data_IF_564223627829
#
_entry.id   IF_564223627829
#
_cell.length_a   1.000
_cell.length_b   1.000
_cell.length_c   1.000
_cell.angle_alpha   90.00
_cell.angle_beta   90.00
_cell.angle_gamma   90.00
#
_symmetry.space_group_name_H-M   'P 1'
#
loop_
_entity.id
_entity.type
_entity.pdbx_description
1 polymer ?
#
# COMPACT_ATOMS: atom_id res chain seq x y z
N UNK A 1 11.61 -42.12 -42.40
CA UNK A 1 12.49 -40.51 -43.15
C UNK A 1 10.86 -39.67 -42.97
N UNK A 2 10.90 -38.98 -42.38
CA UNK A 2 10.00 -37.68 -42.65
C UNK A 2 10.86 -36.13 -41.86
N UNK A 3 12.07 -35.81 -42.38
CA UNK A 3 12.84 -34.67 -41.78
C UNK A 3 12.76 -33.77 -43.19
N UNK A 4 12.03 -32.41 -42.52
CA UNK A 4 11.76 -31.52 -43.54
C UNK A 4 10.70 -31.14 -44.21
N UNK A 5 9.34 -30.93 -43.79
CA UNK A 5 8.75 -30.45 -44.30
C UNK A 5 8.81 -28.88 -44.54
N UNK A 6 8.64 -28.09 -45.67
CA UNK A 6 8.49 -26.88 -46.16
C UNK A 6 7.78 -25.77 -44.72
N UNK A 7 7.09 -26.24 -44.11
CA UNK A 7 6.43 -25.51 -43.23
C UNK A 7 6.97 -25.04 -41.95
N UNK A 8 7.92 -26.44 -41.62
CA UNK A 8 8.88 -26.74 -40.60
C UNK A 8 9.91 -25.59 -40.87
N UNK A 9 10.43 -25.27 -42.06
CA UNK A 9 11.24 -24.47 -42.39
C UNK A 9 11.04 -22.70 -42.33
N UNK A 10 9.88 -22.72 -42.85
CA UNK A 10 9.28 -21.15 -43.14
C UNK A 10 8.91 -20.77 -41.28
N UNK A 11 8.44 -22.02 -40.47
CA UNK A 11 7.89 -21.34 -39.35
C UNK A 11 9.39 -21.17 -38.12
N UNK A 12 10.65 -21.89 -38.59
CA UNK A 12 11.63 -21.81 -37.97
C UNK A 12 12.89 -20.45 -38.54
N UNK A 13 12.66 -20.20 -39.92
CA UNK A 13 13.06 -18.77 -40.24
C UNK A 13 12.03 -17.71 -39.66
N UNK A 14 10.95 -17.58 -39.41
CA UNK A 14 10.14 -16.25 -38.63
C UNK A 14 10.66 -16.48 -37.45
N UNK A 15 10.82 -17.60 -36.59
CA UNK A 15 11.33 -17.98 -35.17
C UNK A 15 12.61 -17.33 -35.19
N UNK A 16 13.42 -17.17 -36.33
CA UNK A 16 14.91 -16.82 -35.74
C UNK A 16 14.77 -15.27 -36.50
N UNK A 17 14.22 -14.80 -37.05
CA UNK A 17 13.43 -13.24 -37.64
C UNK A 17 13.37 -12.24 -36.37
N UNK A 18 12.05 -13.31 -35.37
CA UNK A 18 11.80 -12.49 -34.38
C UNK A 18 12.69 -13.01 -33.09
N UNK A 19 13.73 -13.99 -32.85
CA UNK A 19 14.68 -13.84 -32.18
C UNK A 19 16.16 -12.81 -31.97
N UNK A 20 16.47 -12.30 -33.66
CA UNK A 20 16.95 -11.18 -34.13
C UNK A 20 16.35 -10.15 -33.73
N UNK A 21 15.32 -9.65 -33.73
CA UNK A 21 14.44 -8.80 -33.66
C UNK A 21 14.69 -8.35 -32.45
N UNK A 22 13.97 -9.39 -31.40
CA UNK A 22 14.43 -9.05 -29.34
C UNK A 22 15.49 -9.00 -29.17
N UNK A 23 16.68 -9.84 -29.80
CA UNK A 23 18.18 -9.41 -29.44
C UNK A 23 18.90 -8.09 -29.83
N UNK A 24 18.34 -7.75 -31.38
CA UNK A 24 18.59 -5.86 -31.63
C UNK A 24 18.00 -4.71 -30.56
N UNK A 25 16.77 -5.58 -30.35
CA UNK A 25 15.78 -4.72 -29.27
C UNK A 25 16.66 -4.69 -28.22
N UNK A 26 16.95 -5.89 -27.38
CA UNK A 26 17.68 -5.80 -26.00
C UNK A 26 19.16 -5.21 -26.13
N UNK A 27 19.69 -5.40 -27.14
CA UNK A 27 21.18 -4.26 -26.94
C UNK A 27 20.89 -2.90 -27.09
N UNK A 28 20.11 -2.26 -27.50
CA UNK A 28 19.73 -1.24 -27.39
C UNK A 28 18.78 -0.60 -25.62
N UNK A 29 18.83 -1.46 -25.19
CA UNK A 29 18.45 -1.25 -23.77
C UNK A 29 19.86 -0.97 -22.71
N UNK A 30 19.37 0.36 -21.52
CA UNK A 30 20.74 0.04 -21.18
C UNK A 30 20.97 -1.31 -19.99
N UNK A 31 21.74 -1.21 -19.02
CA UNK A 31 22.16 -2.50 -18.16
C UNK A 31 20.85 -2.17 -17.13
N UNK A 32 20.44 -1.52 -16.53
CA UNK A 32 19.64 -1.46 -15.34
C UNK A 32 18.31 -1.48 -16.24
N UNK A 33 17.94 -2.13 -17.52
CA UNK A 33 16.71 -2.53 -17.87
C UNK A 33 16.53 -3.67 -18.32
N UNK A 34 17.86 -3.93 -18.08
CA UNK A 34 17.94 -5.45 -18.57
C UNK A 34 17.44 -6.63 -17.03
N UNK A 35 18.25 -5.78 -16.36
CA UNK A 35 17.89 -6.33 -15.01
C UNK A 35 16.57 -6.35 -14.31
N UNK A 36 16.05 -5.28 -14.52
CA UNK A 36 14.72 -4.83 -14.29
C UNK A 36 13.49 -5.67 -13.98
N UNK A 37 12.97 -6.13 -12.83
CA UNK A 37 11.86 -7.57 -12.31
C UNK A 37 10.51 -6.29 -12.02
N UNK A 38 9.78 -6.01 -13.30
CA UNK A 38 8.71 -4.85 -12.50
C UNK A 38 7.74 -5.94 -11.46
N UNK A 39 6.47 -5.46 -11.03
CA UNK A 39 5.84 -5.48 -10.46
C UNK A 39 4.52 -6.34 -11.22
N UNK A 40 4.05 -7.47 -10.30
CA UNK A 40 3.22 -8.35 -11.17
C UNK A 40 2.03 -8.03 -10.50
N UNK A 41 0.53 -6.93 -10.76
CA UNK A 41 -0.69 -6.50 -10.18
C UNK A 41 -0.99 -7.89 -10.21
N UNK A 42 -2.28 -7.96 -8.93
CA UNK A 42 -3.38 -9.10 -8.97
C UNK A 42 -4.03 -9.17 -10.35
N UNK A 43 -5.19 -10.22 -10.41
CA UNK A 43 -5.57 -10.73 -11.86
C UNK A 43 -6.71 -9.80 -11.61
N UNK A 44 -6.90 -9.18 -13.19
CA UNK A 44 -8.33 -8.25 -13.28
C UNK A 44 -9.13 -8.94 -14.60
N UNK A 45 -10.31 -10.28 -14.34
CA UNK A 45 -10.69 -10.68 -15.83
C UNK A 45 -11.64 -9.91 -16.02
N UNK A 46 -11.67 -9.85 -17.29
CA UNK A 46 -12.71 -9.62 -17.69
C UNK A 46 -13.99 -9.92 -18.43
N UNK A 47 -13.99 -11.63 -17.97
CA UNK A 47 -14.66 -12.33 -18.75
C UNK A 47 -16.10 -12.39 -18.31
N UNK A 48 -16.44 -11.57 -16.84
CA UNK A 48 -17.84 -11.57 -16.23
C UNK A 48 -17.69 -10.61 -14.99
N UNK A 49 -18.61 -10.62 -14.33
CA UNK A 49 -18.76 -9.56 -13.25
C UNK A 49 -18.35 -9.99 -11.93
N UNK A 50 -17.30 -9.77 -11.09
CA UNK A 50 -16.70 -10.97 -10.08
C UNK A 50 -17.25 -9.88 -8.97
N UNK A 51 -17.28 -9.88 -7.66
CA UNK A 51 -16.84 -9.87 -6.03
C UNK A 51 -15.59 -9.72 -5.92
N UNK A 52 -14.53 -8.28 -6.68
CA UNK A 52 -13.53 -8.10 -6.08
C UNK A 52 -13.16 -8.04 -4.66
N UNK A 53 -12.61 -8.50 -3.95
CA UNK A 53 -11.71 -9.13 -2.81
C UNK A 53 -10.12 -9.16 -2.50
N UNK A 54 -9.84 -9.01 -3.68
CA UNK A 54 -8.51 -9.08 -4.01
C UNK A 54 -6.97 -8.30 -4.05
N UNK A 55 -7.82 -6.84 -4.16
CA UNK A 55 -7.11 -5.78 -4.36
C UNK A 55 -6.84 -4.45 -3.11
N UNK A 56 -7.13 -5.12 -2.18
CA UNK A 56 -7.30 -4.08 -0.69
C UNK A 56 -7.82 -3.36 -1.13
N UNK A 57 -9.46 -2.87 -1.96
CA UNK A 57 -9.76 -1.33 -2.32
C UNK A 57 -10.62 -1.64 -1.18
N UNK A 58 -11.09 -0.41 -0.89
CA UNK A 58 -12.14 0.04 0.26
C UNK A 58 -14.01 -0.43 -0.94
N UNK A 59 -14.05 -1.60 0.11
CA UNK A 59 -15.94 -1.78 -0.18
C UNK A 59 -16.86 -0.53 -0.57
N UNK A 60 -16.70 0.93 0.21
CA UNK A 60 -17.54 1.69 0.21
C UNK A 60 -16.97 2.58 -0.48
N UNK A 61 -18.19 3.34 -1.32
CA UNK A 61 -17.76 4.33 -2.50
C UNK A 61 -16.90 5.69 -1.55
N UNK A 62 -17.03 6.29 -2.06
CA UNK A 62 -16.62 7.93 -1.79
C UNK A 62 -17.82 8.61 -1.29
N UNK A 63 -17.48 9.51 -0.57
CA UNK A 63 -18.53 10.38 0.21
C UNK A 63 -19.40 11.24 -0.81
N UNK A 64 -21.05 11.80 -0.61
CA UNK A 64 -21.44 12.11 -1.35
C UNK A 64 -21.22 13.65 -1.73
N UNK A 65 -20.48 14.28 -0.70
CA UNK A 65 -20.20 15.60 -0.81
C UNK A 65 -19.10 15.84 -1.30
N UNK A 66 -18.03 14.63 -1.90
CA UNK A 66 -16.95 14.50 -2.55
C UNK A 66 -17.64 14.52 -4.35
N UNK A 67 -18.57 13.58 -4.45
CA UNK A 67 -18.88 13.73 -5.48
C UNK A 67 -19.89 14.99 -6.27
N UNK A 68 -20.55 15.40 -4.80
CA UNK A 68 -21.20 16.94 -5.63
C UNK A 68 -20.45 17.60 -5.67
N UNK A 69 -19.09 17.71 -4.95
CA UNK A 69 -17.99 18.63 -4.94
C UNK A 69 -17.25 18.62 -6.51
N UNK A 70 -17.17 17.34 -6.79
CA UNK A 70 -16.30 17.46 -8.04
C UNK A 70 -17.56 18.08 -9.26
N UNK A 71 -18.82 17.49 -9.12
CA UNK A 71 -19.45 18.26 -10.64
C UNK A 71 -19.69 19.65 -10.80
N UNK A 72 -19.89 20.02 -9.36
CA UNK A 72 -19.99 21.58 -9.17
C UNK A 72 -18.22 22.02 -9.87
N UNK A 73 -16.97 21.66 -9.43
CA UNK A 73 -16.18 22.09 -9.81
C UNK A 73 -15.79 21.55 -11.12
N UNK A 74 -16.28 20.86 -11.63
CA UNK A 74 -16.16 20.50 -13.37
C UNK A 74 -17.23 21.36 -14.41
N UNK A 75 -18.12 21.85 -13.62
CA UNK A 75 -18.96 22.78 -14.22
C UNK A 75 -18.63 24.10 -14.27
N UNK A 76 -17.46 24.76 -13.35
CA UNK A 76 -16.36 25.79 -13.37
C UNK A 76 -15.69 25.74 -13.74
N UNK A 77 -15.23 24.45 -14.23
CA UNK A 77 -13.91 24.05 -15.11
C UNK A 77 -13.63 24.81 -16.07
N UNK A 78 -14.17 24.96 -17.01
CA UNK A 78 -14.00 24.79 -19.06
C UNK A 78 -12.42 25.76 -18.95
N UNK A 79 -12.01 26.96 -18.54
CA UNK A 79 -11.08 27.66 -18.25
C UNK A 79 -9.50 27.23 -17.35
N UNK A 80 -9.80 26.21 -16.25
CA UNK A 80 -8.80 26.20 -15.31
C UNK A 80 -8.26 24.98 -15.90
N UNK A 81 -8.97 23.52 -16.95
CA UNK A 81 -7.84 22.60 -17.42
C UNK A 81 -7.19 23.06 -18.10
N UNK A 82 -7.02 24.58 -18.64
CA UNK A 82 -5.83 24.74 -19.72
C UNK A 82 -5.02 24.84 -19.27
N UNK A 83 -4.90 25.25 -17.18
CA UNK A 83 -3.74 25.72 -16.75
C UNK A 83 -3.04 24.38 -16.03
N UNK A 84 -2.12 25.06 -15.42
CA UNK A 84 -0.98 23.64 -14.76
C UNK A 84 -2.02 23.90 -13.30
N UNK A 85 -1.84 22.89 -12.53
CA UNK A 85 -2.76 22.66 -11.24
C UNK A 85 -1.61 23.51 -10.05
N UNK A 86 -1.96 23.56 -8.87
CA UNK A 86 -0.87 24.42 -8.04
C UNK A 86 0.06 22.81 -7.56
N UNK A 87 1.75 23.11 -8.03
CA UNK A 87 2.52 22.52 -7.75
C UNK A 87 2.53 21.54 -6.51
N UNK A 88 2.44 22.61 -5.85
CA UNK A 88 3.03 22.13 -4.37
C UNK A 88 1.61 21.64 -3.62
N UNK A 89 -0.02 21.59 -4.05
CA UNK A 89 -0.65 21.65 -3.60
C UNK A 89 -1.40 21.78 -2.14
N UNK A 90 -0.93 23.45 -1.82
CA UNK A 90 -1.26 23.68 -0.45
C UNK A 90 -2.35 23.38 -0.17
N UNK A 91 -3.80 23.79 -0.60
CA UNK A 91 -4.62 23.31 -0.24
C UNK A 91 -5.34 22.22 0.18
N UNK A 92 -4.20 20.92 -0.25
CA UNK A 92 -4.85 19.59 -0.22
C UNK A 92 -3.70 19.46 0.99
N UNK A 93 -2.77 19.65 1.25
CA UNK A 93 -1.69 19.78 2.47
C UNK A 93 -2.49 20.75 3.68
N UNK A 94 -3.05 21.34 3.81
CA UNK A 94 -3.84 21.95 4.47
C UNK A 94 -5.15 21.06 4.64
N UNK A 95 -5.78 20.74 4.34
CA UNK A 95 -6.55 19.75 4.88
C UNK A 95 -6.53 18.33 4.71
N UNK A 96 -5.02 17.60 4.56
CA UNK A 96 -4.27 16.50 5.47
C UNK A 96 -3.82 17.39 6.96
N UNK A 97 -3.22 17.96 6.98
CA UNK A 97 -3.10 18.35 8.18
C UNK A 97 -3.72 18.63 8.99
N UNK A 98 -5.24 19.15 8.53
CA UNK A 98 -6.30 19.33 9.90
C UNK A 98 -7.18 18.16 9.93
N UNK A 99 -7.06 17.26 8.99
CA UNK A 99 -8.02 16.09 9.10
C UNK A 99 -6.85 15.16 9.82
N UNK A 100 -5.67 14.97 10.00
CA UNK A 100 -4.70 14.37 11.09
C UNK A 100 -4.53 15.04 12.07
N UNK A 101 -4.84 15.97 12.24
CA UNK A 101 -4.94 16.97 13.95
C UNK A 101 -5.97 16.35 14.36
N UNK A 102 -7.31 16.32 13.53
CA UNK A 102 -8.66 16.07 13.97
C UNK A 102 -8.93 14.50 14.48
N UNK A 103 -8.05 13.74 13.66
CA UNK A 103 -8.35 12.47 13.97
C UNK A 103 -7.39 11.35 14.36
N UNK A 104 -6.03 12.25 14.99
CA UNK A 104 -5.11 11.52 15.42
C UNK A 104 -4.40 10.31 14.58
N UNK A 105 -4.51 10.66 13.05
CA UNK A 105 -4.37 9.78 11.85
C UNK A 105 -4.67 8.13 12.51
N UNK A 106 -5.75 7.93 13.30
CA UNK A 106 -6.25 6.40 13.00
C UNK A 106 -7.27 6.71 12.72
N UNK A 107 -8.43 6.97 11.53
CA UNK A 107 -9.59 6.71 11.61
C UNK A 107 -11.01 5.64 12.40
N UNK A 108 -10.59 4.24 12.35
CA UNK A 108 -11.78 3.60 12.79
C UNK A 108 -11.56 3.77 14.55
N UNK A 109 -10.26 4.40 14.56
CA UNK A 109 -10.09 4.60 16.38
C UNK A 109 -11.06 6.39 16.89
N UNK A 110 -11.35 6.89 15.42
CA UNK A 110 -12.27 7.98 16.14
C UNK A 110 -13.26 7.80 16.62
N UNK A 111 -13.96 8.78 17.20
CA UNK A 111 -15.37 9.24 17.78
C UNK A 111 -15.83 9.95 16.71
N UNK A 112 -17.17 9.50 16.17
CA UNK A 112 -17.88 10.45 15.27
C UNK A 112 -19.17 11.10 15.72
N UNK A 113 -19.43 12.28 15.76
CA UNK A 113 -20.94 12.72 16.36
C UNK A 113 -20.89 14.23 15.68
N UNK A 114 -22.31 14.00 14.87
CA UNK A 114 -22.81 14.78 14.35
C UNK A 114 -21.95 15.74 12.67
N UNK A 115 -21.42 14.67 12.42
CA UNK A 115 -20.26 14.98 11.49
C UNK A 115 -18.99 15.49 11.33
N UNK A 116 -18.45 15.55 12.76
CA UNK A 116 -17.35 16.05 13.52
C UNK A 116 -16.38 14.84 13.63
N UNK A 117 -15.50 14.94 13.67
CA UNK A 117 -14.21 13.92 14.24
C UNK A 117 -13.45 13.81 15.57
N UNK A 118 -12.76 12.99 16.25
CA UNK A 118 -11.94 13.20 17.60
C UNK A 118 -11.50 11.82 17.59
N UNK A 119 -10.08 11.77 17.73
CA UNK A 119 -9.65 11.05 18.38
C UNK A 119 -9.56 10.23 19.91
N UNK A 120 -9.26 9.39 19.75
CA UNK A 120 -8.99 8.57 21.26
C UNK A 120 -7.92 9.06 22.20
N UNK A 121 -8.05 9.38 23.18
CA UNK A 121 -7.08 9.80 24.02
C UNK A 121 -5.38 9.07 23.90
N UNK A 122 -5.58 7.54 23.80
CA UNK A 122 -4.15 7.23 22.91
C UNK A 122 -3.57 7.73 21.97
N UNK A 123 -4.49 8.23 21.13
CA UNK A 123 -4.02 8.37 19.70
C UNK A 123 -4.15 10.57 19.16
N UNK A 124 -4.37 10.82 19.99
CA UNK A 124 -3.84 12.39 20.49
C UNK A 124 -2.48 12.75 20.21
N UNK A 125 -2.25 13.46 18.85
CA UNK A 125 -0.71 13.87 18.32
C UNK A 125 0.26 14.53 19.39
N UNK A 126 -0.48 14.88 20.47
CA UNK A 126 0.43 16.22 21.13
C UNK A 126 1.60 17.28 21.10
N UNK A 127 1.13 17.35 19.39
CA UNK A 127 1.12 18.74 19.06
C UNK A 127 0.77 19.16 17.73
N UNK A 128 0.78 19.90 16.93
CA UNK A 128 0.16 20.54 15.69
C UNK A 128 1.43 20.08 14.26
N UNK A 129 0.46 19.22 13.37
CA UNK A 129 1.12 19.21 12.09
C UNK A 129 0.18 20.00 11.54
N UNK A 130 1.52 20.94 11.06
CA UNK A 130 1.71 21.60 9.60
C UNK A 130 1.38 21.21 8.28
N UNK A 131 1.07 22.14 7.38
CA UNK A 131 1.42 21.83 5.66
C UNK A 131 2.92 21.47 5.28
N UNK A 132 3.48 22.32 6.17
CA UNK A 132 5.26 22.13 5.86
C UNK A 132 5.77 20.47 6.06
N UNK A 133 5.10 19.31 7.07
CA UNK A 133 5.22 18.47 7.30
C UNK A 133 4.72 17.86 6.10
N UNK A 134 3.86 18.28 5.32
CA UNK A 134 3.29 17.02 4.12
C UNK A 134 3.75 17.27 2.82
N UNK A 135 3.81 16.31 2.11
CA UNK A 135 4.26 16.09 0.94
C UNK A 135 3.29 14.88 0.34
N UNK A 136 2.64 15.62 -1.28
CA UNK A 136 1.65 14.54 -1.78
C UNK A 136 1.86 14.60 -3.15
N UNK A 137 1.67 13.31 -3.69
CA UNK A 137 1.99 12.80 -4.60
C UNK A 137 1.53 11.65 -5.40
N UNK A 138 1.08 11.30 -6.58
CA UNK A 138 0.57 10.53 -7.56
C UNK A 138 0.32 8.91 -6.81
N UNK A 139 0.27 8.62 -6.04
CA UNK A 139 -0.03 7.46 -4.90
C UNK A 139 0.84 7.26 -3.85
N UNK A 140 0.78 6.16 -3.28
CA UNK A 140 1.79 5.82 -2.09
C UNK A 140 3.08 5.11 -3.40
N UNK A 141 2.85 4.37 -4.32
CA UNK A 141 3.64 3.71 -5.21
C UNK A 141 4.72 5.23 -5.65
N UNK A 142 4.52 6.58 -6.52
CA UNK A 142 5.46 7.71 -6.77
C UNK A 142 6.08 7.91 -5.20
N UNK A 143 5.25 8.67 -4.48
CA UNK A 143 5.68 8.76 -3.16
C UNK A 143 7.02 8.25 -2.51
N UNK A 144 6.63 6.17 -2.77
CA UNK A 144 7.76 5.49 -2.19
C UNK A 144 9.01 5.50 -3.05
N UNK A 145 8.63 5.92 -4.28
CA UNK A 145 9.63 6.12 -5.15
C UNK A 145 10.63 7.17 -5.14
N UNK A 146 10.08 8.46 -4.23
CA UNK A 146 11.21 9.28 -4.28
C UNK A 146 11.49 8.71 -3.09
N UNK A 147 11.05 8.85 -2.10
CA UNK A 147 11.35 7.98 -1.13
C UNK A 147 12.76 7.23 -1.07
N UNK A 148 12.16 6.55 -1.85
CA UNK A 148 13.96 5.20 -2.38
C UNK A 148 15.06 6.15 -3.13
N UNK A 149 14.58 7.07 -3.96
CA UNK A 149 15.74 8.12 -4.33
C UNK A 149 16.91 8.85 -3.35
N UNK A 150 15.93 9.40 -2.75
CA UNK A 150 16.16 10.66 -1.37
C UNK A 150 17.10 9.91 -0.63
N UNK A 151 16.93 8.59 0.12
CA UNK A 151 17.15 8.08 1.48
C UNK A 151 18.15 7.09 0.77
N UNK A 152 18.03 6.00 0.07
CA UNK A 152 18.56 5.03 0.45
C UNK A 152 19.39 5.10 -1.29
N UNK A 153 20.87 4.68 -0.72
CA UNK A 153 21.86 4.60 -1.61
C UNK A 153 22.31 3.33 -2.26
N UNK A 154 22.71 3.11 -3.43
CA UNK A 154 22.81 1.65 -4.06
C UNK A 154 24.43 1.32 -3.26
N UNK A 155 25.44 2.09 -2.70
CA UNK A 155 26.45 1.77 -1.95
C UNK A 155 26.19 0.96 -0.29
N UNK A 156 25.04 0.86 0.13
CA UNK A 156 24.72 -0.11 1.02
C UNK A 156 22.92 -0.99 0.93
N UNK A 157 23.53 -1.89 1.33
CA UNK A 157 22.43 -3.09 1.50
C UNK A 157 21.10 -3.03 2.28
N UNK A 158 19.72 -2.77 1.72
CA UNK A 158 18.29 -2.29 2.63
C UNK A 158 18.62 -3.73 3.14
N UNK A 159 17.73 -3.70 4.54
CA UNK A 159 17.27 -4.88 4.97
C UNK A 159 15.48 -4.49 4.70
N UNK A 160 15.24 -5.59 4.21
CA UNK A 160 13.77 -5.85 4.30
C UNK A 160 13.02 -7.30 5.31
N UNK A 161 12.01 -7.34 5.60
CA UNK A 161 11.04 -8.78 5.99
C UNK A 161 10.57 -9.26 4.83
N UNK A 162 10.98 -10.48 4.86
CA UNK A 162 10.77 -11.43 3.95
C UNK A 162 9.37 -11.35 3.47
N UNK A 163 8.11 -11.22 4.07
CA UNK A 163 6.79 -10.63 3.66
C UNK A 163 7.07 -9.74 3.73
N UNK A 164 6.96 -8.53 2.85
CA UNK A 164 6.77 -7.39 2.99
C UNK A 164 5.86 -6.73 1.57
N UNK A 165 5.62 -5.20 1.83
CA UNK A 165 4.73 -4.52 1.06
C UNK A 165 5.98 -5.13 -0.85
N UNK A 166 5.11 -5.43 -1.83
CA UNK A 166 6.00 -6.37 -2.80
C UNK A 166 6.97 -5.39 -3.43
N UNK A 167 6.58 -3.89 -3.53
CA UNK A 167 7.01 -3.20 -4.21
C UNK A 167 8.42 -3.13 -3.86
N UNK A 168 8.52 -2.45 -2.53
CA UNK A 168 9.87 -2.99 -2.35
C UNK A 168 11.41 -3.25 -2.75
N UNK A 169 11.12 -4.11 -2.57
CA UNK A 169 12.18 -5.18 -3.61
C UNK A 169 11.89 -4.13 -5.39
N UNK A 170 11.07 -3.74 -5.90
CA UNK A 170 11.15 -3.27 -7.12
C UNK A 170 11.49 -2.06 -6.81
N UNK A 171 11.43 -1.25 -5.94
CA UNK A 171 12.13 0.13 -5.91
C UNK A 171 14.19 -0.11 -5.83
N UNK A 172 13.80 -1.41 -4.85
CA UNK A 172 15.43 -1.63 -4.44
C UNK A 172 16.08 -2.22 -5.78
N UNK A 173 15.91 -2.64 -6.82
CA UNK A 173 16.18 -3.09 -8.21
C UNK A 173 16.03 -2.10 -9.02
N UNK A 174 15.35 -1.20 -9.16
CA UNK A 174 15.42 0.07 -9.81
C UNK A 174 16.43 1.07 -9.68
N UNK A 175 16.26 1.30 -8.41
CA UNK A 175 18.23 1.95 -8.23
C UNK A 175 18.56 1.44 -7.91
N UNK A 176 19.02 -0.32 -8.04
CA UNK A 176 20.64 -0.66 -7.68
C UNK A 176 20.73 -0.59 -6.82
N UNK A 177 19.76 -1.10 -6.04
CA UNK A 177 20.17 -1.09 -4.35
C UNK A 177 19.81 -2.56 -4.04
N UNK A 178 20.87 -3.00 -2.94
CA UNK A 178 21.04 -4.61 -2.90
C UNK A 178 19.95 -4.63 -1.77
N UNK A 179 19.43 -6.08 -1.33
CA UNK A 179 18.39 -6.17 -0.32
C UNK A 179 19.39 -7.63 0.43
N UNK A 180 18.81 -7.62 1.72
CA UNK A 180 19.24 -8.55 2.81
C UNK A 180 17.92 -8.74 2.98
N UNK A 181 17.32 -10.19 3.07
CA UNK A 181 16.02 -10.65 3.46
C UNK A 181 15.81 -11.31 4.52
N UNK A 182 15.22 -10.46 5.82
CA UNK A 182 15.34 -10.99 6.85
C UNK A 182 13.62 -12.09 7.12
N UNK A 183 14.03 -13.35 7.57
CA UNK A 183 12.89 -14.39 7.47
C UNK A 183 12.18 -14.00 8.73
N UNK A 184 10.88 -13.53 8.37
CA UNK A 184 9.49 -13.72 9.53
C UNK A 184 10.02 -14.92 10.95
N UNK A 185 9.71 -14.32 12.13
CA UNK A 185 9.29 -15.47 13.02
C UNK A 185 8.33 -16.50 12.92
N UNK A 186 8.48 -17.80 13.76
CA UNK A 186 7.18 -18.98 13.55
C UNK A 186 6.39 -18.20 13.62
N UNK A 187 5.85 -17.04 14.48
CA UNK A 187 4.78 -16.49 14.89
C UNK A 187 4.25 -15.29 13.88
N UNK A 188 5.15 -15.53 13.22
CA UNK A 188 4.52 -14.14 11.65
C UNK A 188 5.21 -12.78 12.34
N UNK A 189 5.61 -12.72 13.53
CA UNK A 189 6.13 -11.37 14.00
C UNK A 189 7.69 -11.17 13.49
N UNK A 190 7.86 -9.92 13.25
CA UNK A 190 9.11 -9.43 12.67
C UNK A 190 10.39 -9.73 13.39
N UNK A 191 11.55 -10.27 13.14
CA UNK A 191 12.63 -10.30 14.21
C UNK A 191 13.36 -8.93 13.80
N UNK A 192 12.49 -8.30 14.84
CA UNK A 192 13.54 -6.56 14.83
C UNK A 192 14.72 -6.91 15.64
N UNK A 193 15.67 -7.19 16.24
CA UNK A 193 17.07 -6.71 16.65
C UNK A 193 17.96 -7.52 15.31
N UNK A 194 17.39 -8.44 14.48
CA UNK A 194 17.75 -9.00 13.46
C UNK A 194 18.09 -7.74 12.28
N UNK A 195 16.59 -7.27 11.93
CA UNK A 195 17.05 -6.04 11.50
C UNK A 195 17.38 -4.99 11.78
N UNK A 196 17.63 -4.77 12.63
CA UNK A 196 18.34 -3.69 13.67
C UNK A 196 19.92 -3.57 13.28
N UNK A 197 19.91 -4.77 13.70
CA UNK A 197 21.52 -5.61 13.47
C UNK A 197 22.19 -5.03 11.80
N UNK A 198 21.37 -5.82 11.36
CA UNK A 198 21.55 -6.17 9.69
C UNK A 198 22.00 -4.70 9.27
N UNK A 199 20.79 -3.53 9.40
CA UNK A 199 20.41 -2.46 8.98
C UNK A 199 21.61 -1.35 9.36
N UNK A 200 22.08 -1.33 10.55
CA UNK A 200 23.04 -0.60 11.43
C UNK A 200 24.76 -1.53 10.72
N UNK A 201 25.07 -2.42 10.33
CA UNK A 201 26.03 -3.28 9.77
C UNK A 201 26.20 -2.48 8.75
N UNK A 202 24.75 -2.44 7.71
CA UNK A 202 25.08 -2.37 6.17
C UNK A 202 25.02 -0.84 5.95
N UNK A 203 24.97 -0.18 7.48
CA UNK A 203 24.42 1.11 6.78
C UNK A 203 23.82 2.30 6.37
N UNK A 204 22.74 1.51 6.35
CA UNK A 204 21.24 1.74 5.67
C UNK A 204 20.17 2.67 6.63
N UNK A 205 19.16 2.97 5.88
CA UNK A 205 18.39 3.37 6.54
C UNK A 205 17.14 2.16 7.13
N UNK A 206 15.97 2.15 7.49
CA UNK A 206 14.84 0.88 7.38
C UNK A 206 13.56 1.39 6.69
N UNK A 207 13.00 0.35 5.83
CA UNK A 207 11.47 0.66 5.89
C UNK A 207 11.07 -0.44 6.09
N UNK A 208 9.63 -0.41 6.80
CA UNK A 208 8.58 -1.58 7.11
C UNK A 208 7.00 -0.71 6.68
N UNK A 209 6.12 -1.68 6.49
CA UNK A 209 4.76 -1.70 6.65
C UNK A 209 4.26 -1.83 7.72
N UNK A 210 3.16 -1.23 8.62
CA UNK A 210 2.79 -1.13 9.54
C UNK A 210 1.48 -0.59 9.61
N UNK A 211 0.63 -1.18 9.34
CA UNK A 211 0.32 -2.51 9.44
C UNK A 211 0.79 -3.16 8.32
N UNK A 212 1.39 -4.56 8.56
CA UNK A 212 2.37 -5.30 7.62
C UNK A 212 1.08 -5.82 6.26
N UNK A 213 1.86 -5.93 5.18
CA UNK A 213 1.17 -6.00 3.75
C UNK A 213 2.08 -7.62 3.02
N UNK A 214 1.98 -8.98 2.73
CA UNK A 214 0.39 -9.41 2.88
C UNK A 214 -0.31 -9.56 4.34
N UNK A 215 0.75 -10.09 5.35
CA UNK A 215 0.66 -10.97 6.73
C UNK A 215 -0.51 -10.24 7.31
N UNK A 216 -1.19 -8.88 7.38
CA UNK A 216 -1.88 -8.20 8.19
C UNK A 216 -1.46 -7.57 9.57
N UNK A 217 -0.21 -8.16 10.04
CA UNK A 217 0.79 -8.17 11.54
C UNK A 217 0.95 -6.25 11.82
N UNK A 218 0.38 -6.20 12.89
CA UNK A 218 0.88 -4.66 13.34
C UNK A 218 2.00 -4.41 14.52
N UNK A 219 2.92 -3.96 14.59
CA UNK A 219 3.63 -3.37 15.68
C UNK A 219 2.41 -2.14 16.59
N UNK A 220 2.72 -2.34 17.60
CA UNK A 220 2.44 -0.91 18.76
C UNK A 220 3.76 0.20 18.41
N UNK A 221 2.67 0.92 18.76
CA UNK A 221 3.62 2.29 18.60
C UNK A 221 5.10 2.41 19.57
N UNK A 222 4.83 1.85 20.90
CA UNK A 222 5.63 1.53 21.92
C UNK A 222 6.89 0.88 21.34
N UNK A 223 6.81 -0.59 20.16
CA UNK A 223 7.58 -1.76 19.80
C UNK A 223 8.39 -0.70 18.66
N UNK A 224 7.90 0.41 17.45
CA UNK A 224 8.34 1.45 17.18
C UNK A 224 9.33 2.17 17.41
N UNK A 225 8.53 2.63 18.44
CA UNK A 225 9.60 3.65 19.82
C UNK A 225 10.88 2.67 19.69
N UNK A 226 10.74 2.24 20.29
CA UNK A 226 11.95 1.28 20.48
C UNK A 226 13.06 0.47 19.58
N UNK A 227 12.49 0.69 18.38
CA UNK A 227 13.16 0.07 16.93
C UNK A 227 13.56 1.71 16.78
N UNK A 228 13.04 2.83 16.98
CA UNK A 228 13.77 4.32 16.52
C UNK A 228 14.75 4.84 17.83
N UNK A 229 14.88 4.35 19.08
CA UNK A 229 15.59 4.40 19.67
C UNK A 229 16.69 4.12 19.54
N UNK A 230 16.87 2.33 19.01
CA UNK A 230 17.86 1.56 18.49
C UNK A 230 18.59 2.19 17.18
N UNK A 231 17.67 2.35 16.45
CA UNK A 231 18.39 2.53 15.09
C UNK A 231 19.47 3.47 15.07
N UNK A 232 20.62 3.66 13.47
CA UNK A 232 20.89 5.07 13.71
C UNK A 232 20.37 6.40 13.39
N UNK A 233 20.41 7.44 14.38
CA UNK A 233 19.70 8.66 14.34
C UNK A 233 19.81 8.92 13.07
N UNK A 234 21.10 9.17 12.20
CA UNK A 234 21.41 9.85 11.17
C UNK A 234 21.04 8.85 9.51
N UNK A 235 20.36 8.00 9.83
CA UNK A 235 19.41 7.41 8.70
C UNK A 235 18.00 7.11 8.81
N UNK A 236 17.59 7.46 7.67
CA UNK A 236 15.86 7.62 7.09
C UNK A 236 15.51 6.26 7.75
N UNK A 237 14.29 6.34 8.84
CA UNK A 237 13.75 5.55 9.32
C UNK A 237 11.91 5.72 9.09
N UNK A 238 11.64 4.78 7.74
CA UNK A 238 10.31 4.68 6.86
C UNK A 238 9.57 3.65 7.89
N UNK A 239 7.89 4.09 7.98
CA UNK A 239 6.75 3.46 8.59
C UNK A 239 5.72 3.28 7.70
N UNK A 240 5.78 2.58 6.64
CA UNK A 240 3.99 3.12 5.44
C UNK A 240 3.27 2.17 6.46
N UNK A 241 1.95 3.10 6.36
CA UNK A 241 1.00 3.48 7.10
C UNK A 241 -0.67 3.09 6.39
N UNK A 242 0.17 2.49 5.03
CA UNK A 242 -1.47 2.35 4.41
C UNK A 242 -2.41 1.80 4.64
N UNK A 243 -2.22 1.11 5.69
CA UNK A 243 -3.15 0.45 6.21
C UNK A 243 -4.08 0.48 8.12
N UNK A 244 -2.69 1.81 8.37
CA UNK A 244 -2.84 1.94 9.78
C UNK A 244 -4.28 2.37 9.98
N UNK A 245 -5.50 2.78 9.40
CA UNK A 245 -6.74 3.62 9.71
C UNK A 245 -7.57 2.32 9.65
N UNK A 246 -7.08 0.98 9.90
CA UNK A 246 -8.28 0.07 9.99
C UNK A 246 -7.92 -0.86 11.71
N UNK A 247 -7.65 -0.14 12.35
CA UNK A 247 -7.81 -0.41 13.63
C UNK A 247 -5.77 -0.33 13.89
N UNK A 248 -4.76 -0.08 13.43
CA UNK A 248 -3.12 0.14 13.74
C UNK A 248 -3.39 0.70 14.69
N UNK A 249 -2.16 1.55 15.38
CA UNK A 249 -1.43 2.24 15.80
C UNK A 249 -0.82 3.25 14.88
N UNK A 250 -0.55 4.55 14.87
CA UNK A 250 -0.14 5.57 14.32
C UNK A 250 1.07 6.03 14.63
N UNK A 251 2.57 6.02 14.01
CA UNK A 251 3.71 6.79 14.19
C UNK A 251 3.80 8.10 14.42
N UNK A 252 3.02 8.84 13.70
CA UNK A 252 2.59 10.39 13.37
C UNK A 252 3.24 11.24 15.30
N UNK A 253 2.46 10.65 16.03
CA UNK A 253 2.74 11.57 17.56
C UNK A 253 4.71 11.04 17.65
N UNK A 254 5.81 10.08 17.35
CA UNK A 254 6.88 9.91 17.33
C UNK A 254 7.50 11.17 16.60
N UNK A 255 7.23 11.56 15.36
CA UNK A 255 7.55 12.46 14.69
C UNK A 255 8.24 14.03 15.83
N UNK A 256 7.51 14.33 17.01
CA UNK A 256 8.11 15.05 17.87
C UNK A 256 9.49 15.00 18.16
N UNK A 257 10.21 13.57 18.33
CA UNK A 257 11.03 13.14 19.41
C UNK A 257 12.36 12.53 18.14
N UNK A 258 11.78 12.02 16.96
CA UNK A 258 12.34 11.57 15.83
C UNK A 258 12.43 12.33 14.98
N UNK A 259 13.39 13.20 14.55
CA UNK A 259 13.71 13.74 13.44
C UNK A 259 13.57 12.74 12.28
N UNK A 260 14.54 11.73 12.13
CA UNK A 260 15.10 11.28 10.70
C UNK A 260 13.44 9.97 10.76
N UNK A 261 12.42 10.05 11.45
CA UNK A 261 11.07 9.24 11.15
C UNK A 261 10.31 9.79 10.09
N UNK A 262 9.85 9.02 8.92
CA UNK A 262 8.78 9.52 8.00
C UNK A 262 8.05 8.36 7.62
N UNK A 263 6.61 8.62 7.05
CA UNK A 263 5.13 8.29 7.51
C UNK A 263 4.98 8.12 5.89
N UNK A 264 4.39 6.95 5.39
CA UNK A 264 3.77 7.29 4.14
C UNK A 264 2.41 6.61 4.28
N UNK A 265 1.75 7.48 3.62
CA UNK A 265 0.13 7.36 3.80
C UNK A 265 -0.42 7.19 2.12
N UNK A 266 -1.70 6.70 2.04
CA UNK A 266 -2.11 6.84 0.97
C UNK A 266 -3.69 6.71 0.95
N UNK A 267 -4.54 7.36 0.05
CA UNK A 267 -6.25 7.71 -0.11
C UNK A 267 -6.58 6.28 -0.61
N UNK A 268 -5.87 5.30 -1.00
CA UNK A 268 -6.48 4.42 -1.93
C UNK A 268 -6.84 3.35 -1.13
N UNK A 269 -6.91 3.35 0.28
CA UNK A 269 -7.86 2.39 1.01
C UNK A 269 -8.48 3.04 2.06
N UNK A 270 -8.76 3.55 3.15
CA UNK A 270 -9.21 4.22 4.22
C UNK A 270 -10.35 5.03 3.57
N UNK A 271 -9.69 6.07 2.91
CA UNK A 271 -10.50 6.94 2.15
C UNK A 271 -10.63 7.22 0.52
N UNK A 272 -11.47 5.64 0.09
CA UNK A 272 -12.23 5.31 -0.71
C UNK A 272 -11.11 5.82 -2.03
N UNK A 273 -10.18 6.05 -2.07
CA UNK A 273 -9.62 7.05 -3.41
C UNK A 273 -8.42 6.09 -3.84
N UNK A 274 -8.93 5.01 -4.09
CA UNK A 274 -7.94 4.17 -5.14
C UNK A 274 -7.64 4.51 -6.66
N UNK A 275 -8.37 4.84 -7.11
CA UNK A 275 -9.37 5.34 -8.35
C UNK A 275 -8.60 6.87 -8.87
N UNK A 276 -8.37 7.46 -7.86
CA UNK A 276 -7.78 9.13 -7.64
C UNK A 276 -6.27 9.30 -7.50
N UNK A 277 -5.56 8.13 -7.17
CA UNK A 277 -4.08 8.30 -6.72
C UNK A 277 -3.50 8.92 -6.15
N UNK A 278 -3.81 9.22 -5.31
CA UNK A 278 -3.33 10.04 -4.11
C UNK A 278 -2.46 9.28 -2.87
N UNK A 279 -1.34 9.73 -2.79
CA UNK A 279 -0.11 9.70 -1.40
C UNK A 279 0.25 10.56 -1.02
N UNK A 280 0.48 10.36 0.23
CA UNK A 280 1.31 11.81 1.14
C UNK A 280 2.24 10.96 2.14
N UNK A 281 3.53 11.62 2.26
CA UNK A 281 4.27 11.98 3.24
C UNK A 281 3.86 12.69 4.52
N UNK A 282 4.03 12.33 5.42
CA UNK A 282 4.11 13.18 7.11
C UNK A 282 5.46 13.11 7.76
N UNK A 283 6.29 14.13 7.82
CA UNK A 283 7.56 13.71 7.89
C UNK A 283 7.56 15.26 8.76
N UNK A 284 9.35 15.46 8.73
CA UNK A 284 9.80 16.97 9.34
C UNK A 284 10.02 17.18 8.08
N UNK A 285 9.58 19.27 8.08
CA UNK A 285 9.99 20.11 6.86
C UNK A 285 11.00 19.94 6.11
N UNK A 286 12.78 19.76 6.41
CA UNK A 286 14.06 19.54 6.17
C UNK A 286 13.73 17.84 4.89
N UNK A 287 13.12 16.67 5.86
CA UNK A 287 13.14 15.85 4.99
C UNK A 287 11.80 15.73 4.04
N UNK A 288 10.99 16.40 4.12
CA UNK A 288 10.09 17.08 3.37
C UNK A 288 10.46 17.87 1.94
N UNK A 289 11.25 18.92 2.39
CA UNK A 289 12.29 19.62 1.41
C UNK A 289 13.15 18.53 0.43
N UNK A 290 13.60 17.68 1.21
CA UNK A 290 14.44 16.76 0.39
C UNK A 290 13.55 15.90 -0.56
N UNK A 291 12.43 15.23 -0.58
CA UNK A 291 11.43 14.83 -0.98
C UNK A 291 10.86 15.72 -2.69
N UNK A 292 10.90 16.97 -2.08
CA UNK A 292 10.06 17.86 -2.75
C UNK A 292 11.13 18.13 -3.70
N UNK A 293 12.35 18.05 -3.52
CA UNK A 293 13.59 18.68 -4.69
C UNK A 293 13.62 17.22 -5.52
N UNK A 294 13.62 16.47 -5.11
CA UNK A 294 13.31 15.38 -5.88
C UNK A 294 12.12 15.09 -7.25
N UNK A 295 11.00 15.26 -6.55
CA UNK A 295 9.64 15.73 -7.16
C UNK A 295 9.84 16.54 -8.28
N UNK A 296 10.34 18.07 -7.97
CA UNK A 296 10.94 19.14 -8.67
C UNK A 296 11.95 18.77 -9.86
N UNK A 297 12.24 17.79 -9.73
CA UNK A 297 13.81 16.99 -10.29
C UNK A 297 13.23 16.59 -11.61
N UNK A 298 12.00 15.75 -11.59
CA UNK A 298 11.88 14.91 -12.26
C UNK A 298 9.93 14.40 -12.75
N UNK A 299 9.33 15.00 -11.86
CA UNK A 299 7.68 15.37 -12.00
C UNK A 299 7.48 16.67 -11.45
N UNK A 300 7.40 17.90 -12.29
CA UNK A 300 7.02 19.26 -11.29
C UNK A 300 5.40 19.00 -10.69
N UNK A 301 4.59 18.43 -11.53
CA UNK A 301 3.08 18.71 -11.39
C UNK A 301 2.66 17.06 -11.33
N UNK A 302 3.04 16.47 -10.29
CA UNK A 302 2.51 14.96 -10.18
C UNK A 302 1.20 14.59 -10.07
N UNK A 303 0.39 15.75 -9.29
CA UNK A 303 -0.78 15.79 -9.10
C UNK A 303 -2.20 16.53 -9.93
N UNK A 304 -3.46 16.01 -10.81
CA UNK A 304 -3.94 16.51 -11.03
C UNK A 304 -5.01 17.67 -10.22
N UNK A 305 -5.62 19.14 -11.21
CA UNK A 305 -6.59 19.08 -10.34
C UNK A 305 -7.67 18.38 -9.36
N UNK A 306 -8.28 17.80 -10.38
CA UNK A 306 -9.43 17.45 -9.57
C UNK A 306 -8.57 16.32 -8.52
N UNK A 307 -8.11 15.90 -8.67
CA UNK A 307 -7.65 14.57 -7.95
C UNK A 307 -6.81 15.38 -6.35
N UNK A 308 -6.28 16.84 -6.83
CA UNK A 308 -6.13 17.95 -5.36
C UNK A 308 -7.43 18.19 -4.95
N UNK A 309 -8.22 18.77 -5.86
CA UNK A 309 -9.69 18.84 -4.88
C UNK A 309 -10.27 17.90 -4.24
N UNK A 310 -10.41 16.36 -5.11
CA UNK A 310 -10.86 15.56 -4.26
C UNK A 310 -10.57 15.26 -3.07
N UNK A 311 -8.99 15.21 -3.01
CA UNK A 311 -7.83 14.92 -1.65
C UNK A 311 -8.66 15.58 -0.61
N UNK A 312 -8.65 17.20 -0.81
CA UNK A 312 -9.07 17.81 0.23
C UNK A 312 -10.86 17.55 0.49
N UNK A 313 -11.39 17.76 -0.12
CA UNK A 313 -13.17 17.18 0.04
C UNK A 313 -12.85 16.00 1.02
N UNK A 314 -12.29 15.08 0.55
CA UNK A 314 -12.37 13.72 1.36
C UNK A 314 -11.71 13.86 2.63
N UNK A 315 -10.63 14.41 2.85
CA UNK A 315 -10.22 15.60 4.26
C UNK A 315 -11.20 16.07 4.82
N UNK A 316 -11.72 16.76 4.49
CA UNK A 316 -12.61 17.91 4.84
C UNK A 316 -14.11 17.20 5.77
N UNK A 317 -14.28 15.43 5.04
CA UNK A 317 -15.59 14.74 5.52
C UNK A 317 -14.96 13.21 5.95
N UNK A 318 -13.24 13.42 6.71
CA UNK A 318 -12.75 12.15 7.35
C UNK A 318 -14.26 11.39 8.24
N UNK A 319 -14.73 11.91 8.75
CA UNK A 319 -16.48 11.34 9.47
C UNK A 319 -16.90 10.13 9.17
N UNK A 320 -17.14 10.40 7.48
CA UNK A 320 -17.66 9.31 6.68
C UNK A 320 -16.54 8.13 6.45
N UNK A 321 -15.16 8.50 6.96
CA UNK A 321 -14.46 7.26 6.14
C UNK A 321 -14.14 6.58 7.38
N UNK A 322 -14.21 7.76 8.55
CA UNK A 322 -13.74 6.98 10.05
C UNK A 322 -15.14 5.71 10.45
N UNK A 323 -16.62 6.30 10.13
CA UNK A 323 -17.53 4.87 10.08
C UNK A 323 -17.51 3.52 8.72
N UNK A 324 -17.01 4.44 7.90
CA UNK A 324 -16.53 2.85 6.67
C UNK A 324 -15.51 2.20 7.35
N UNK A 325 -14.38 2.82 7.73
CA UNK A 325 -13.31 1.98 8.44
C UNK A 325 -13.73 1.29 9.84
N UNK A 326 -14.39 1.83 10.44
CA UNK A 326 -14.75 0.66 11.74
C UNK A 326 -15.86 -0.12 11.12
N UNK A 327 -16.71 0.35 10.53
CA UNK A 327 -17.58 -1.03 9.60
C UNK A 327 -16.69 -2.32 9.08
N UNK A 328 -15.85 -1.99 8.15
CA UNK A 328 -14.35 -3.02 8.15
C UNK A 328 -13.97 -3.73 8.91
N UNK A 329 -13.35 -2.93 9.75
CA UNK A 329 -12.92 -3.44 11.24
C UNK A 329 -13.82 -4.39 11.98
N UNK A 330 -15.09 -4.31 12.29
CA UNK A 330 -15.88 -4.94 12.55
C UNK A 330 -16.66 -6.25 11.44
N UNK A 331 -16.49 -6.08 10.09
CA UNK A 331 -16.58 -6.98 9.53
C UNK A 331 -15.47 -8.03 9.55
N UNK A 332 -14.38 -7.47 9.17
CA UNK A 332 -13.17 -8.67 9.44
C UNK A 332 -13.57 -9.09 10.66
N UNK A 333 -13.50 -8.61 11.80
CA UNK A 333 -13.63 -9.48 13.41
C UNK A 333 -14.59 -10.11 12.85
N UNK A 334 -15.63 -10.30 12.34
CA UNK A 334 -16.52 -11.26 12.48
C UNK A 334 -16.18 -12.43 11.57
N UNK A 335 -15.35 -11.96 10.33
CA UNK A 335 -14.70 -12.71 9.58
C UNK A 335 -13.77 -14.12 10.31
N UNK A 336 -12.86 -12.94 11.16
CA UNK A 336 -12.14 -13.60 11.69
C UNK A 336 -12.66 -15.27 12.54
N UNK A 337 -13.86 -14.61 13.42
CA UNK A 337 -14.50 -15.24 14.16
C UNK A 337 -15.23 -17.04 13.06
N UNK A 338 -15.60 -16.10 12.55
CA UNK A 338 -15.98 -17.39 11.31
C UNK A 338 -15.12 -18.46 10.72
N UNK A 339 -13.58 -17.72 10.54
CA UNK A 339 -12.71 -18.67 10.49
C UNK A 339 -12.42 -20.02 11.32
N UNK A 340 -12.28 -19.14 12.69
CA UNK A 340 -12.32 -20.22 13.38
C UNK A 340 -13.12 -21.20 14.16
N UNK A 341 -14.05 -20.92 14.01
CA UNK A 341 -15.15 -22.04 14.22
C UNK A 341 -15.78 -22.81 12.94
N UNK A 342 -14.68 -22.54 11.69
CA UNK A 342 -14.58 -23.58 10.69
C UNK A 342 -13.14 -24.01 10.63
N UNK A 343 -12.48 -24.08 11.26
CA UNK A 343 -11.00 -24.69 11.04
C UNK A 343 -10.50 -24.54 10.33
N UNK A 344 -10.43 -23.00 9.70
CA UNK A 344 -9.40 -21.84 8.97
C UNK A 344 -8.55 -21.48 9.89
N UNK A 345 -6.86 -21.87 9.43
CA UNK A 345 -6.15 -20.88 10.03
C UNK A 345 -5.43 -19.56 9.22
N UNK A 346 -5.94 -18.68 10.14
CA UNK A 346 -5.82 -16.85 9.75
C UNK A 346 -4.77 -16.48 10.76
N UNK A 347 -4.32 -15.38 10.02
CA UNK A 347 -3.40 -14.60 10.61
C UNK A 347 -3.80 -13.52 11.38
N UNK A 348 -3.57 -13.28 12.57
CA UNK A 348 -4.54 -11.73 13.00
C UNK A 348 -4.35 -10.60 12.64
N UNK A 349 -5.25 -9.97 12.10
CA UNK A 349 -4.94 -8.66 11.22
C UNK A 349 -5.48 -7.19 11.81
N UNK A 350 -4.88 -6.50 11.26
CA UNK A 350 -5.32 -4.73 11.52
C UNK A 350 -5.09 -3.98 10.73
N UNK A 351 -5.55 -4.71 9.13
CA UNK A 351 -5.38 -4.18 7.82
C UNK A 351 -7.35 -4.45 7.31
N UNK A 352 -7.88 -4.09 5.96
CA UNK A 352 -8.48 -4.25 5.41
C UNK A 352 -8.68 -5.60 4.48
N UNK A 353 -8.11 -6.47 5.06
CA UNK A 353 -7.78 -7.94 4.48
C UNK A 353 -7.32 -9.19 5.74
N UNK A 354 -7.62 -10.22 5.40
CA UNK A 354 -6.52 -11.01 6.61
C UNK A 354 -6.14 -12.36 5.30
N UNK A 355 -5.29 -12.81 6.02
CA UNK A 355 -4.20 -13.53 5.12
C UNK A 355 -4.60 -15.00 5.73
N UNK A 356 -5.35 -15.69 4.74
CA UNK A 356 -6.01 -17.30 5.57
C UNK A 356 -5.60 -18.61 4.64
N UNK A 357 -5.54 -19.73 5.59
CA UNK A 357 -5.01 -21.16 4.98
C UNK A 357 -6.03 -21.85 5.12
N UNK A 358 -6.32 -22.70 4.20
CA UNK A 358 -7.23 -24.40 4.72
C UNK A 358 -6.44 -25.10 5.01
N UNK A 359 -6.77 -26.18 5.91
CA UNK A 359 -5.41 -27.14 6.38
C UNK A 359 -6.09 -28.22 5.72
N UNK A 360 -6.36 -28.53 4.99
CA UNK A 360 -6.77 -29.65 4.20
C UNK A 360 -6.81 -29.22 2.46
N UNK A 361 -6.98 -28.02 2.18
CA UNK A 361 -6.82 -27.46 0.90
C UNK A 361 -5.72 -26.68 0.98
N UNK A 362 -4.84 -26.91 -0.83
CA UNK A 362 -3.77 -25.80 -1.10
C UNK A 362 -4.49 -24.64 -1.42
N UNK A 363 -3.73 -23.58 -1.43
CA UNK A 363 -4.03 -21.86 -1.42
C UNK A 363 -4.43 -21.76 -3.03
N UNK A 364 -3.81 -22.93 -4.12
CA UNK A 364 -4.02 -22.47 -5.34
C UNK A 364 -5.47 -23.19 -5.12
N UNK A 365 -5.64 -24.02 -4.83
CA UNK A 365 -7.08 -24.75 -5.37
C UNK A 365 -8.40 -24.06 -4.25
N UNK A 366 -8.03 -23.39 -3.18
CA UNK A 366 -8.69 -22.27 -2.50
C UNK A 366 -9.23 -21.32 -3.18
N UNK A 367 -8.12 -20.71 -4.15
CA UNK A 367 -8.41 -19.48 -4.77
C UNK A 367 -9.15 -19.88 -6.31
N UNK A 368 -8.82 -20.95 -6.45
CA UNK A 368 -9.90 -21.24 -8.05
C UNK A 368 -11.44 -21.71 -7.85
N UNK A 369 -11.59 -22.62 -6.44
CA UNK A 369 -13.09 -22.84 -6.05
C UNK A 369 -13.64 -21.29 -5.84
N UNK A 370 -13.17 -20.43 -5.49
CA UNK A 370 -13.54 -18.88 -5.31
C UNK A 370 -13.69 -18.29 -5.90
N UNK A 371 -12.92 -18.07 -6.81
CA UNK A 371 -12.86 -17.28 -8.44
C UNK A 371 -14.10 -18.11 -9.39
N UNK A 372 -14.36 -19.36 -9.53
CA UNK A 372 -15.16 -20.27 -9.97
C UNK A 372 -16.65 -19.86 -9.49
N UNK A 373 -17.06 -19.74 -8.42
CA UNK A 373 -17.85 -19.32 -7.62
C UNK A 373 -18.22 -17.25 -7.85
N UNK A 374 -17.55 -17.17 -8.52
CA UNK A 374 -17.61 -15.23 -8.55
C UNK A 374 -17.22 -14.27 -7.99
N UNK A 375 -16.11 -14.60 -7.13
CA UNK A 375 -15.61 -14.26 -6.25
C UNK A 375 -13.77 -14.14 -6.58
N UNK A 376 -13.06 -12.80 -6.47
CA UNK A 376 -11.54 -12.87 -6.49
C UNK A 376 -11.24 -12.65 -5.13
N UNK A 377 -9.88 -13.24 -5.27
CA UNK A 377 -9.22 -12.87 -3.82
C UNK A 377 -8.24 -13.11 -4.41
N UNK A 378 -6.89 -12.90 -3.27
CA UNK A 378 -5.16 -13.02 -3.73
C UNK A 378 -4.97 -14.18 -3.48
N UNK A 379 -4.23 -14.60 -4.63
CA UNK A 379 -3.30 -16.13 -4.14
C UNK A 379 -1.77 -15.36 -4.59
N UNK A 380 -0.98 -16.20 -3.52
CA UNK A 380 0.82 -16.15 -4.04
C UNK A 380 1.24 -17.32 -4.62
N UNK A 381 2.17 -17.11 -5.58
CA UNK A 381 2.85 -18.37 -5.57
C UNK A 381 4.23 -18.16 -4.97
N UNK A 382 4.27 -17.58 -3.77
CA UNK A 382 5.62 -17.25 -2.91
C UNK A 382 5.77 -18.54 -1.70
N UNK A 383 7.33 -18.79 -1.53
CA UNK A 383 7.15 -20.10 -1.12
C UNK A 383 7.43 -19.19 0.17
N UNK A 384 6.50 -20.01 1.26
CA UNK A 384 6.20 -20.04 2.90
C UNK A 384 5.05 -19.44 2.51
N UNK A 385 3.95 -18.84 1.63
CA UNK A 385 2.56 -18.09 1.34
C UNK A 385 1.79 -18.66 0.40
N UNK A 386 2.55 -19.78 -0.40
CA UNK A 386 1.49 -20.46 -1.30
C UNK A 386 0.43 -21.03 -0.85
N UNK A 387 0.47 -21.51 0.08
CA UNK A 387 -0.58 -22.45 0.76
C UNK A 387 -2.04 -21.42 1.39
N UNK A 388 -1.92 -20.07 0.83
CA UNK A 388 -2.42 -19.13 1.87
C UNK A 388 -3.11 -17.99 0.48
N UNK A 389 -4.67 -17.58 0.95
CA UNK A 389 -5.10 -16.77 0.25
C UNK A 389 -5.20 -15.35 1.11
N UNK A 390 -5.06 -14.14 0.22
CA UNK A 390 -5.58 -13.07 1.26
C UNK A 390 -6.76 -13.04 0.49
N UNK A 391 -7.43 -12.26 1.65
CA UNK A 391 -9.04 -11.79 1.32
C UNK A 391 -9.33 -10.47 1.83
N UNK A 392 -9.54 -9.32 0.94
CA UNK A 392 -10.02 -8.30 1.31
C UNK A 392 -11.31 -7.89 2.49
N UNK A 393 -11.68 -7.36 3.02
CA UNK A 393 -13.33 -7.27 3.47
C UNK A 393 -13.64 -6.86 2.88
N UNK A 394 -15.02 -7.05 2.30
CA UNK A 394 -15.92 -6.22 1.40
C UNK A 394 -17.13 -5.29 2.56
N UNK A 395 -18.26 -5.75 1.81
CA UNK A 395 -19.46 -5.46 2.37
C UNK A 395 -19.79 -6.71 3.53
N UNK A 396 -20.93 -6.39 4.01
CA UNK A 396 -21.57 -7.55 5.07
C UNK A 396 -22.13 -8.59 3.82
N UNK A 397 -22.45 -7.95 3.15
CA UNK A 397 -23.48 -8.97 1.88
C UNK A 397 -22.26 -9.73 1.20
N UNK A 398 -21.09 -9.22 1.04
CA UNK A 398 -19.97 -9.85 0.06
C UNK A 398 -19.61 -10.58 0.76
N UNK A 399 -19.20 -10.36 2.49
CA UNK A 399 -18.22 -11.10 2.84
C UNK A 399 -19.35 -12.58 3.42
N UNK A 400 -21.05 -12.34 3.35
CA UNK A 400 -21.54 -13.54 3.57
C UNK A 400 -21.61 -14.42 2.49
N UNK A 401 -21.60 -14.25 1.50
CA UNK A 401 -21.91 -15.12 0.38
C UNK A 401 -20.16 -15.47 0.17
N UNK A 402 -18.87 -14.81 0.55
CA UNK A 402 -17.56 -15.71 0.61
C UNK A 402 -17.63 -16.84 1.66
N UNK A 403 -18.38 -16.41 2.92
CA UNK A 403 -18.49 -17.43 4.04
C UNK A 403 -19.55 -18.83 3.17
N UNK A 404 -20.16 -18.63 2.88
CA UNK A 404 -21.12 -19.63 2.29
C UNK A 404 -20.45 -20.58 1.20
N UNK A 405 -19.63 -19.79 0.04
CA UNK A 405 -18.79 -20.61 -0.41
C UNK A 405 -17.63 -21.45 0.35
N UNK A 406 -16.92 -20.49 1.24
CA UNK A 406 -15.74 -21.24 2.01
C UNK A 406 -16.46 -22.99 2.76
N UNK A 407 -17.61 -22.33 3.44
CA UNK A 407 -18.12 -23.65 4.17
C UNK A 407 -18.01 -24.92 3.13
N UNK A 408 -17.91 -24.59 1.83
CA UNK A 408 -17.99 -25.88 1.48
C UNK A 408 -16.66 -26.35 0.38
N UNK A 409 -15.73 -25.90 0.78
CA UNK A 409 -13.98 -26.06 0.75
C UNK A 409 -13.65 -27.07 1.53
N UNK A 410 -13.57 -28.61 1.34
CA UNK A 410 -13.28 -29.18 2.55
C UNK A 410 -12.01 -29.95 1.72
#
# INVERSE_FOLDING_TARGET
>A
MHKNSPEKKYRLKILLLHLKKITKIMSMLTSRMKNLHPYIPGEQPKDRVYIKLNANENPYPPCKELLDGLKKEISNFPSKLSLYPDPDSNELKKAIAKMLNETGGVLSRCSVSQKNVSPSESDKIGFEITPEMIYTGNGSDEVLSFVFYAFFDSKNTLVLPEFTYSFYPVYAGFYGIETDIVPMKNDWSLDIEKILSLAKKNGSGLIFANPNAPTGISLSRLNVRKMLEKSDPDKIFVVDEAYCDFGGESCIPLLKDFKNLLIVRTFSKSLSGAGLRLGYIVSNPEIISSVTTVKNSLNHFPLDALTQISGKIACENAWYYAECAKKIVSERESFQKFLEGNGWFYIPSKTNFVLVKNPSVSGKEVYTKIKENGILVRHFDTNGISDYVRITIGTKEQMDKLKEIMKKIK
#
